data_IF_852392090242
#
_entry.id   IF_852392090242
#
_cell.length_a   1.000
_cell.length_b   1.000
_cell.length_c   1.000
_cell.angle_alpha   90.00
_cell.angle_beta   90.00
_cell.angle_gamma   90.00
#
_symmetry.space_group_name_H-M   'P 1'
#
loop_
_entity.id
_entity.type
_entity.pdbx_description
1 polymer ?
#
# COMPACT_ATOMS: atom_id res chain seq x y z
N UNK A 1 -6.44 7.58 -16.67
CA UNK A 1 -7.73 6.58 -16.01
C UNK A 1 -7.75 6.99 -14.60
N UNK A 2 -6.88 7.28 -13.92
CA UNK A 2 -6.86 8.08 -12.19
C UNK A 2 -8.11 8.77 -11.92
N UNK A 3 -8.01 10.15 -13.00
CA UNK A 3 -9.33 11.18 -12.63
C UNK A 3 -10.82 10.36 -13.00
N UNK A 4 -11.22 9.52 -13.90
CA UNK A 4 -12.05 8.46 -13.84
C UNK A 4 -12.50 7.81 -12.67
N UNK A 5 -11.15 7.17 -12.59
CA UNK A 5 -11.76 6.26 -10.86
C UNK A 5 -11.78 7.43 -9.68
N UNK A 6 -11.12 8.38 -9.64
CA UNK A 6 -11.51 8.86 -8.43
C UNK A 6 -13.43 9.84 -8.95
N UNK A 7 -13.41 10.17 -9.95
CA UNK A 7 -15.17 10.75 -10.49
C UNK A 7 -16.23 9.73 -10.00
N UNK A 8 -15.38 8.47 -10.17
CA UNK A 8 -16.35 7.37 -10.10
C UNK A 8 -16.71 7.26 -8.44
N UNK A 9 -15.32 7.09 -7.60
CA UNK A 9 -15.66 7.29 -6.29
C UNK A 9 -16.15 8.39 -5.41
N UNK A 10 -16.20 9.03 -5.79
CA UNK A 10 -16.48 10.61 -5.91
C UNK A 10 -18.40 10.42 -5.81
N UNK A 11 -18.76 10.26 -6.74
CA UNK A 11 -20.14 9.65 -7.54
C UNK A 11 -20.79 8.77 -6.12
N UNK A 12 -20.26 7.59 -6.25
CA UNK A 12 -20.54 6.74 -5.54
C UNK A 12 -20.60 6.65 -3.56
N UNK A 13 -20.25 7.86 -3.21
CA UNK A 13 -20.01 8.43 -2.55
C UNK A 13 -19.01 7.52 -1.07
N UNK A 14 -18.17 7.15 -1.36
CA UNK A 14 -17.26 6.75 -0.88
C UNK A 14 -16.75 7.84 0.29
N UNK A 15 -16.70 7.14 1.78
CA UNK A 15 -15.86 8.05 2.64
C UNK A 15 -15.03 7.54 3.57
N UNK A 16 -13.90 8.34 3.69
CA UNK A 16 -12.83 8.20 4.44
C UNK A 16 -13.15 7.76 5.66
N UNK A 17 -12.67 6.54 6.30
CA UNK A 17 -12.56 6.28 7.76
C UNK A 17 -10.81 6.21 8.00
N UNK A 18 -10.67 7.18 9.51
CA UNK A 18 -9.28 7.65 10.16
C UNK A 18 -9.27 6.00 10.86
N UNK A 19 -7.77 6.04 11.43
CA UNK A 19 -7.72 4.75 12.46
C UNK A 19 -7.84 3.31 12.33
N UNK A 20 -7.94 3.09 11.09
CA UNK A 20 -8.36 1.52 10.66
C UNK A 20 -7.92 0.57 11.20
N UNK A 21 -8.26 -0.18 11.93
CA UNK A 21 -7.42 -1.55 12.64
C UNK A 21 -6.71 -2.21 11.36
N UNK A 22 -5.12 -2.95 12.21
CA UNK A 22 -4.55 -3.10 11.05
C UNK A 22 -5.19 -4.25 10.78
N UNK A 23 -5.58 -5.21 11.67
CA UNK A 23 -6.24 -6.69 11.23
C UNK A 23 -7.22 -6.27 10.33
N UNK A 24 -8.32 -5.29 10.37
CA UNK A 24 -8.86 -5.13 9.22
C UNK A 24 -8.74 -4.87 7.91
N UNK A 25 -7.56 -4.10 7.83
CA UNK A 25 -7.21 -3.45 6.68
C UNK A 25 -5.79 -5.39 5.80
N UNK A 26 -5.98 -5.92 6.47
CA UNK A 26 -4.86 -7.58 6.63
C UNK A 26 -5.63 -8.26 6.23
N UNK A 27 -6.60 -8.50 6.55
CA UNK A 27 -8.50 -9.06 6.06
C UNK A 27 -8.69 -9.07 5.10
N UNK A 28 -9.10 -8.22 4.36
CA UNK A 28 -9.24 -7.51 3.04
C UNK A 28 -8.27 -7.50 2.19
N UNK A 29 -7.17 -8.08 2.67
CA UNK A 29 -6.04 -8.30 1.59
C UNK A 29 -5.99 -9.78 1.40
N UNK A 30 -5.84 -10.38 2.77
CA UNK A 30 -6.04 -11.96 2.76
C UNK A 30 -7.40 -12.45 2.12
N UNK A 31 -8.57 -11.83 2.17
CA UNK A 31 -9.86 -12.16 1.24
C UNK A 31 -9.29 -12.35 -0.11
N UNK A 32 -8.73 -11.26 -0.62
CA UNK A 32 -8.97 -11.31 -2.42
C UNK A 32 -7.27 -11.45 -2.68
N UNK A 33 -6.34 -10.80 -2.51
CA UNK A 33 -4.81 -10.64 -3.14
C UNK A 33 -3.83 -11.87 -2.47
N UNK A 34 -4.40 -11.83 -0.94
CA UNK A 34 -3.43 -12.68 -0.21
C UNK A 34 -4.07 -14.09 -0.76
N UNK A 35 -5.39 -14.44 -1.08
CA UNK A 35 -5.80 -15.94 -1.18
C UNK A 35 -4.62 -16.57 -2.53
N UNK A 36 -4.75 -15.58 -3.47
CA UNK A 36 -3.68 -16.07 -5.04
C UNK A 36 -2.44 -16.26 -4.53
N UNK A 37 -1.90 -15.50 -3.71
CA UNK A 37 -0.11 -15.13 -3.07
C UNK A 37 -0.24 -16.68 -1.97
N UNK A 38 0.52 -17.61 -2.70
CA UNK A 38 1.02 -18.59 -1.55
C UNK A 38 1.81 -18.25 -0.87
N UNK A 39 2.68 -17.05 -1.05
CA UNK A 39 3.79 -16.66 -0.58
C UNK A 39 4.17 -16.29 0.58
N UNK A 40 3.12 -15.67 1.23
CA UNK A 40 2.81 -15.61 2.98
C UNK A 40 2.40 -16.55 3.68
N UNK A 41 3.10 -16.90 4.43
CA UNK A 41 2.29 -17.51 5.75
C UNK A 41 1.46 -16.45 6.78
N UNK A 42 0.73 -17.02 7.85
CA UNK A 42 0.03 -16.68 8.70
C UNK A 42 0.86 -16.09 9.59
N UNK A 43 2.70 -16.53 9.63
CA UNK A 43 3.17 -16.23 10.82
C UNK A 43 4.00 -14.34 9.88
N UNK A 44 3.80 -14.64 8.64
CA UNK A 44 3.86 -13.10 8.20
C UNK A 44 3.38 -11.89 8.22
N UNK A 45 1.99 -12.11 7.91
CA UNK A 45 0.92 -11.45 8.67
C UNK A 45 0.78 -10.74 10.24
N UNK A 46 0.96 -12.08 11.36
CA UNK A 46 1.15 -12.19 12.70
C UNK A 46 2.43 -10.91 12.77
N UNK A 47 3.42 -11.03 11.70
CA UNK A 47 5.01 -10.16 12.48
C UNK A 47 4.28 -8.70 11.68
N UNK A 48 3.59 -8.79 10.67
CA UNK A 48 3.19 -7.45 10.12
C UNK A 48 2.34 -6.72 10.82
N UNK A 49 1.73 -7.09 11.48
CA UNK A 49 0.39 -6.83 12.80
C UNK A 49 1.23 -6.47 13.74
N UNK A 50 2.52 -6.85 14.44
CA UNK A 50 3.02 -6.32 15.51
C UNK A 50 3.87 -5.42 14.99
N UNK A 51 4.51 -5.15 14.07
CA UNK A 51 5.09 -3.75 13.37
C UNK A 51 4.28 -2.77 13.26
N UNK A 52 2.92 -3.00 13.08
CA UNK A 52 1.90 -1.63 13.01
C UNK A 52 1.69 -1.73 14.23
N UNK A 53 1.77 -2.45 15.63
CA UNK A 53 1.26 -2.20 16.52
C UNK A 53 2.57 -1.23 17.41
N UNK A 54 3.38 -2.04 16.97
CA UNK A 54 4.73 -1.20 17.41
C UNK A 54 5.04 0.40 16.91
N UNK A 55 4.70 0.81 15.76
CA UNK A 55 4.64 1.86 14.47
C UNK A 55 3.30 2.51 15.59
N UNK A 56 2.20 2.31 15.68
CA UNK A 56 1.23 2.80 16.19
C UNK A 56 1.88 3.93 17.92
N UNK A 57 2.31 3.36 18.31
CA UNK A 57 2.47 3.30 19.63
C UNK A 57 3.86 4.89 19.59
N UNK A 58 4.47 4.74 18.14
CA UNK A 58 5.20 5.66 18.32
C UNK A 58 4.77 7.29 17.62
N UNK A 59 3.66 7.16 17.40
CA UNK A 59 2.77 8.53 16.64
C UNK A 59 3.42 8.33 15.08
N UNK A 60 4.08 7.09 14.81
CA UNK A 60 4.53 6.85 13.26
C UNK A 60 3.71 6.57 12.04
N UNK A 61 3.14 6.39 12.50
CA UNK A 61 1.99 5.75 11.92
C UNK A 61 0.72 5.67 11.72
N UNK A 62 0.33 6.12 10.13
CA UNK A 62 -1.05 6.38 9.46
C UNK A 62 -1.76 4.97 8.90
N UNK A 63 -3.58 4.91 9.43
CA UNK A 63 -4.18 3.85 8.74
C UNK A 63 -5.59 4.64 8.37
N UNK A 64 -5.85 4.56 7.14
CA UNK A 64 -6.57 4.63 6.65
C UNK A 64 -7.51 3.80 5.76
N UNK A 65 -8.89 3.91 5.95
CA UNK A 65 -9.97 3.04 5.49
C UNK A 65 -10.97 4.04 4.62
N UNK A 66 -11.65 3.26 3.42
CA UNK A 66 -12.05 3.52 2.24
C UNK A 66 -13.56 2.79 2.51
N UNK A 67 -14.76 3.55 3.07
CA UNK A 67 -15.93 2.72 3.24
C UNK A 67 -17.01 3.12 2.22
N UNK A 68 -18.06 2.31 2.21
CA UNK A 68 -18.58 2.03 1.14
C UNK A 68 -20.20 1.59 1.68
N UNK A 69 -21.21 2.60 1.81
CA UNK A 69 -22.32 2.00 2.88
C UNK A 69 -21.80 1.35 4.28
N UNK A 70 -21.15 1.83 4.53
CA UNK A 70 -20.68 1.59 5.94
C UNK A 70 -19.96 0.07 6.25
N UNK A 71 -19.55 -0.38 4.84
CA UNK A 71 -18.53 -1.41 5.00
C UNK A 71 -17.00 -0.96 4.40
N UNK A 72 -16.11 -1.19 5.51
CA UNK A 72 -14.81 -0.84 4.71
C UNK A 72 -14.04 -1.63 3.79
N UNK A 73 -14.37 -1.29 2.76
CA UNK A 73 -14.05 -2.16 1.18
C UNK A 73 -12.35 -1.82 0.82
N UNK A 74 -11.79 -0.64 1.09
CA UNK A 74 -10.46 -0.67 1.09
C UNK A 74 -9.52 0.01 2.35
N UNK A 75 -8.35 -0.16 2.32
CA UNK A 75 -7.50 0.42 3.40
C UNK A 75 -5.70 0.32 3.16
N UNK A 76 -5.25 1.22 3.70
CA UNK A 76 -3.74 1.47 3.88
C UNK A 76 -3.24 1.98 4.83
N UNK A 77 -2.08 1.34 5.08
CA UNK A 77 -1.06 1.79 5.98
C UNK A 77 0.21 2.70 5.13
N UNK A 78 0.51 3.86 5.98
CA UNK A 78 1.80 4.73 6.02
C UNK A 78 2.13 4.79 7.27
N UNK A 79 3.85 4.75 6.78
CA UNK A 79 4.83 5.24 7.83
C UNK A 79 5.15 6.14 8.03
N UNK A 80 5.32 7.53 8.71
CA UNK A 80 5.68 8.91 8.53
C UNK A 80 7.45 8.69 9.60
N UNK A 81 8.38 8.90 8.45
CA UNK A 81 9.21 9.39 8.96
C UNK A 81 9.99 10.53 8.66
N UNK A 82 10.60 11.47 9.82
CA UNK A 82 11.23 12.90 8.92
C UNK A 82 9.92 13.57 8.64
N UNK A 83 10.69 13.96 7.51
CA UNK A 83 9.90 14.37 6.40
C UNK A 83 9.16 13.14 5.14
N UNK A 84 9.13 12.16 5.17
CA UNK A 84 9.03 11.20 4.46
C UNK A 84 7.68 10.25 4.58
N UNK A 85 6.40 10.00 3.83
CA UNK A 85 5.33 9.01 4.34
C UNK A 85 5.69 8.07 3.45
N UNK A 86 5.87 6.70 3.85
CA UNK A 86 5.70 6.14 2.99
C UNK A 86 4.40 4.76 2.95
N UNK A 87 3.85 4.45 1.92
CA UNK A 87 3.08 3.59 1.91
C UNK A 87 3.40 1.98 1.31
N UNK A 88 3.36 1.38 2.51
CA UNK A 88 3.88 0.05 3.12
C UNK A 88 2.79 -0.91 2.94
N UNK A 89 1.92 -0.83 3.30
CA UNK A 89 0.46 -1.83 2.62
C UNK A 89 -0.56 -1.67 2.82
N UNK A 90 -1.46 -2.16 1.74
CA UNK A 90 -2.99 -1.78 1.41
C UNK A 90 -3.97 -3.42 1.56
N UNK A 91 -5.08 -3.29 1.66
CA UNK A 91 -5.99 -4.12 1.45
C UNK A 91 -7.04 -3.71 0.61
N UNK A 92 -7.27 -4.32 -0.69
CA UNK A 92 -8.69 -3.80 -1.14
C UNK A 92 -9.98 -4.51 -1.66
N UNK A 93 -10.78 -5.21 -1.38
CA UNK A 93 -11.88 -5.64 -1.43
C UNK A 93 -12.39 -5.74 -3.65
N UNK A 94 -12.35 -6.82 -3.87
CA UNK A 94 -13.34 -6.59 -5.15
C UNK A 94 -14.18 -5.75 -5.07
N UNK A 95 -14.88 -5.31 -4.29
CA UNK A 95 -15.80 -4.11 -4.87
C UNK A 95 -14.91 -2.69 -4.05
N UNK A 96 -14.04 -2.39 -3.89
CA UNK A 96 -13.32 -1.56 -3.33
C UNK A 96 -12.35 -1.15 -4.82
N UNK A 97 -12.04 -2.65 -5.33
CA UNK A 97 -11.44 -2.18 -7.09
C UNK A 97 -12.38 -1.54 -7.69
N UNK A 98 -13.86 -2.22 -8.04
CA UNK A 98 -14.61 -2.44 -8.82
C UNK A 98 -15.11 -0.52 -8.69
N UNK A 99 -14.99 -0.01 -7.56
CA UNK A 99 -15.22 1.40 -7.31
C UNK A 99 -14.42 2.90 -7.37
N UNK A 100 -13.20 1.95 -6.79
CA UNK A 100 -12.08 3.32 -7.24
C UNK A 100 -11.50 3.29 -5.82
N UNK A 101 -11.74 2.43 -4.45
CA UNK A 101 -11.72 2.91 -3.46
C UNK A 101 -10.30 3.25 -3.30
N UNK A 102 -8.93 2.43 -3.87
CA UNK A 102 -7.76 2.64 -3.58
C UNK A 102 -6.54 3.56 -4.37
N UNK A 103 -7.73 4.65 -5.28
CA UNK A 103 -7.53 6.22 -5.93
C UNK A 103 -7.89 6.87 -5.06
N UNK A 104 -9.02 6.74 -4.83
CA UNK A 104 -9.73 7.20 -3.76
C UNK A 104 -8.90 7.88 -2.44
N UNK A 105 -8.37 6.39 -2.07
CA UNK A 105 -7.63 6.51 -0.62
C UNK A 105 -6.00 7.55 -0.70
N UNK A 106 -5.82 7.05 -2.08
CA UNK A 106 -4.22 7.65 -2.36
C UNK A 106 -4.04 9.17 -2.68
N UNK A 107 -5.23 9.55 -3.32
CA UNK A 107 -5.88 11.64 -3.37
C UNK A 107 -6.07 12.02 -2.65
N UNK A 108 -6.93 11.07 -0.93
CA UNK A 108 -7.06 11.77 -0.24
C UNK A 108 -5.58 11.88 0.62
N UNK A 109 -4.75 10.98 0.46
CA UNK A 109 -3.46 11.54 1.69
C UNK A 109 -3.13 12.14 1.28
N UNK A 110 -2.38 12.58 -0.32
CA UNK A 110 -1.75 13.28 -1.17
C UNK A 110 -2.50 14.24 -0.97
N UNK A 111 -3.39 14.80 -1.09
CA UNK A 111 -4.35 16.48 -0.46
C UNK A 111 -4.23 16.35 0.72
N UNK A 112 -4.03 15.31 1.67
CA UNK A 112 -4.06 15.96 2.77
C UNK A 112 -2.50 16.12 3.50
N UNK A 113 -1.39 15.90 2.87
CA UNK A 113 -0.18 16.32 2.85
C UNK A 113 0.18 17.45 1.90
N UNK A 114 -0.71 17.82 0.77
CA UNK A 114 -0.12 18.89 0.05
C UNK A 114 0.49 20.08 0.69
N UNK A 115 1.68 20.32 -0.12
CA UNK A 115 2.28 21.65 0.13
C UNK A 115 2.88 21.46 1.63
N UNK A 116 2.85 20.52 2.81
CA UNK A 116 3.50 20.22 3.95
C UNK A 116 4.51 20.26 4.03
N UNK A 117 5.46 19.83 2.64
CA UNK A 117 7.11 19.85 2.68
C UNK A 117 7.64 18.06 2.72
N UNK A 118 5.86 17.41 2.64
CA UNK A 118 6.18 15.80 3.04
C UNK A 118 6.36 15.14 1.69
N UNK A 119 7.02 14.05 1.25
CA UNK A 119 6.94 13.13 0.22
C UNK A 119 6.21 11.96 0.58
N UNK A 120 5.66 11.93 -0.33
CA UNK A 120 4.54 10.81 -0.23
C UNK A 120 5.56 9.43 -1.04
N UNK A 121 6.09 8.32 -0.50
CA UNK A 121 6.61 7.19 -1.14
C UNK A 121 6.02 6.48 -0.94
N UNK A 122 5.79 5.60 -2.40
CA UNK A 122 5.14 4.75 -3.25
C UNK A 122 5.92 3.36 -2.82
N UNK A 123 7.46 3.20 -2.57
CA UNK A 123 8.19 2.94 -2.82
C UNK A 123 8.68 1.94 -3.76
N UNK A 124 9.31 1.21 -4.08
CA UNK A 124 10.15 0.49 -5.54
C UNK A 124 8.99 -0.09 -5.89
N UNK A 125 8.56 -0.28 -7.37
CA UNK A 125 8.24 -1.95 -7.97
C UNK A 125 8.53 -1.84 -9.18
N UNK A 126 9.19 -2.89 -9.07
CA UNK A 126 10.15 -3.87 -10.56
C UNK A 126 8.81 -4.18 -11.65
N UNK A 127 7.12 -4.17 -10.99
CA UNK A 127 6.36 -4.11 -11.77
C UNK A 127 5.62 -2.96 -12.60
N UNK A 128 5.91 -3.30 -13.73
CA UNK A 128 4.66 -2.36 -14.85
C UNK A 128 3.68 -1.63 -14.36
N UNK A 129 2.91 -2.46 -13.65
CA UNK A 129 1.34 -2.06 -13.99
C UNK A 129 1.10 -1.54 -12.41
N UNK A 130 2.35 -1.63 -11.46
CA UNK A 130 2.19 -0.83 -9.95
C UNK A 130 2.86 0.39 -10.51
N UNK A 131 4.14 0.21 -11.12
CA UNK A 131 5.20 1.76 -11.78
C UNK A 131 3.86 2.62 -12.66
N UNK A 132 2.86 2.15 -13.23
CA UNK A 132 2.36 3.23 -14.03
C UNK A 132 1.00 3.28 -13.29
N UNK A 133 0.43 2.26 -12.07
CA UNK A 133 -0.31 3.01 -11.41
C UNK A 133 -0.04 4.48 -10.31
N UNK A 134 1.49 4.19 -9.83
CA UNK A 134 1.65 5.29 -9.11
C UNK A 134 2.12 6.52 -10.05
N UNK A 135 3.13 6.35 -11.03
CA UNK A 135 2.95 7.53 -12.01
C UNK A 135 1.86 8.49 -12.31
N UNK A 136 0.57 7.75 -12.38
CA UNK A 136 -0.28 8.00 -12.30
C UNK A 136 -0.55 9.23 -11.19
N UNK A 137 0.11 8.71 -10.43
CA UNK A 137 -0.59 10.11 -9.30
C UNK A 137 0.28 11.48 -9.14
N UNK A 138 1.19 11.21 -10.55
CA UNK A 138 2.62 12.58 -10.58
C UNK A 138 4.02 12.16 -9.69
N UNK A 139 3.85 10.90 -9.23
CA UNK A 139 4.83 10.09 -9.16
C UNK A 139 5.97 10.65 -9.95
N UNK A 140 7.42 11.06 -9.65
CA UNK A 140 8.88 10.98 -10.22
C UNK A 140 9.04 9.54 -10.04
N UNK A 141 10.06 8.94 -10.27
CA UNK A 141 10.75 7.74 -10.54
C UNK A 141 12.55 8.22 -9.16
N UNK A 142 12.66 7.67 -8.53
CA UNK A 142 14.05 7.33 -8.16
C UNK A 142 14.82 6.28 -8.34
N UNK A 143 15.74 6.15 -9.48
CA UNK A 143 16.37 5.14 -9.33
C UNK A 143 17.63 4.68 -8.52
N UNK A 144 17.25 3.77 -7.54
CA UNK A 144 18.61 3.19 -6.70
C UNK A 144 19.59 2.11 -7.30
N UNK A 145 20.62 2.09 -6.74
CA UNK A 145 21.89 0.87 -7.19
C UNK A 145 21.63 -0.54 -6.63
N UNK A 146 21.33 -1.67 -7.57
CA UNK A 146 21.30 -2.86 -6.79
C UNK A 146 22.57 -3.87 -7.37
N UNK A 147 23.62 -3.72 -6.15
CA UNK A 147 24.42 -4.83 -6.41
C UNK A 147 24.10 -6.33 -6.07
N UNK A 148 24.51 -7.25 -6.78
CA UNK A 148 24.00 -8.49 -6.52
C UNK A 148 25.89 -9.24 -6.57
N UNK A 149 26.47 -9.84 -5.21
CA UNK A 149 27.44 -10.15 -5.20
C UNK A 149 27.19 -11.97 -5.44
N UNK A 150 27.15 -12.77 -5.76
CA UNK A 150 27.30 -14.37 -5.62
C UNK A 150 28.96 -14.74 -5.69
N UNK A 151 29.37 -14.94 -4.44
CA UNK A 151 30.49 -15.74 -4.59
C UNK A 151 31.03 -17.10 -4.61
N UNK A 152 29.69 -17.45 -4.74
CA UNK A 152 29.28 -19.51 -4.45
C UNK A 152 30.39 -20.12 -6.03
N UNK A 153 30.91 -21.26 -5.73
CA UNK A 153 31.64 -21.86 -6.82
C UNK A 153 30.49 -22.31 -7.61
N UNK A 154 31.61 -22.30 -9.12
CA UNK A 154 30.26 -22.38 -9.80
C UNK A 154 29.33 -23.76 -10.10
N UNK A 155 29.98 -24.71 -9.70
CA UNK A 155 28.77 -25.87 -9.23
C UNK A 155 27.61 -25.34 -8.54
N UNK A 156 27.61 -24.88 -7.84
CA UNK A 156 26.55 -24.54 -7.00
C UNK A 156 25.68 -23.10 -6.98
N UNK A 157 26.48 -22.80 -8.06
CA UNK A 157 25.63 -21.44 -8.54
C UNK A 157 24.13 -21.91 -9.39
N UNK A 158 24.16 -22.88 -10.14
CA UNK A 158 23.08 -23.85 -10.68
C UNK A 158 21.74 -23.92 -9.93
N UNK A 159 22.17 -24.30 -8.72
CA UNK A 159 21.23 -24.62 -7.35
C UNK A 159 20.61 -23.56 -7.04
N UNK A 160 20.81 -22.15 -7.12
CA UNK A 160 20.63 -21.24 -6.74
C UNK A 160 20.24 -20.03 -7.28
N UNK A 161 19.21 -20.36 -8.36
CA UNK A 161 18.22 -19.09 -8.46
C UNK A 161 17.80 -17.49 -7.72
#
# INVERSE_FOLDING_TARGET
NHFRNLKKAQKLGLQLRNNVLPSAIIALFKADRGADLKTYSNSDYENLLRLFQRASSESAFISLGVDYNNELICGGFFMKFKNRITFIFSGNSKKGKDSGALFFLLDTIINMYAKSGFILDFEGSENDGLSRFYNGFGASEENYRFLKINNLPKLLKAFKK
#
